data_IF_594832810272
#
_entry.id   IF_594832810272
#
_cell.length_a   1.000
_cell.length_b   1.000
_cell.length_c   1.000
_cell.angle_alpha   90.00
_cell.angle_beta   90.00
_cell.angle_gamma   90.00
#
_symmetry.space_group_name_H-M   'P 1'
#
loop_
_entity.id
_entity.type
_entity.pdbx_description
1 polymer ?
#
# COMPACT_ATOMS: atom_id res chain seq x y z
N UNK A 1 -4.60 14.17 -12.70
CA UNK A 1 -4.49 14.05 -11.02
C UNK A 1 -6.26 14.65 -10.84
N UNK A 2 -6.70 13.28 -10.10
CA UNK A 2 -7.89 13.46 -9.68
C UNK A 2 -8.24 14.33 -7.86
N UNK A 3 -6.80 13.85 -7.16
CA UNK A 3 -7.06 14.88 -5.89
C UNK A 3 -5.35 15.13 -6.30
N UNK A 4 -5.36 16.56 -6.48
CA UNK A 4 -3.75 16.86 -6.31
C UNK A 4 -3.40 18.26 -5.03
N UNK A 5 -4.30 17.19 -3.73
CA UNK A 5 -3.57 17.77 -2.36
C UNK A 5 -3.72 16.26 -1.14
N UNK A 6 -3.97 15.07 -2.30
CA UNK A 6 -3.45 13.73 -1.70
C UNK A 6 -2.38 13.97 -1.06
N UNK A 7 -1.43 13.67 -1.61
CA UNK A 7 -0.16 13.72 -1.04
C UNK A 7 0.12 15.11 0.66
N UNK A 8 -0.33 16.54 0.45
CA UNK A 8 -1.03 16.95 1.22
C UNK A 8 -1.34 16.84 2.52
N UNK A 9 -2.63 16.24 2.19
CA UNK A 9 -3.39 15.43 3.19
C UNK A 9 -2.77 13.98 4.04
N UNK A 10 -2.07 13.28 3.69
CA UNK A 10 -0.98 12.16 3.81
C UNK A 10 -0.10 12.40 5.07
N UNK A 11 0.84 13.98 4.61
CA UNK A 11 1.76 14.41 5.00
C UNK A 11 0.48 15.08 6.78
N UNK A 12 -0.12 15.73 6.38
CA UNK A 12 -1.08 16.27 7.57
C UNK A 12 -1.39 14.96 8.32
N UNK A 13 -1.38 13.71 7.90
CA UNK A 13 -2.01 12.80 8.83
C UNK A 13 -0.69 11.92 9.55
N UNK A 14 0.73 12.26 8.54
CA UNK A 14 1.99 12.11 9.12
C UNK A 14 2.60 12.80 10.69
N UNK A 15 1.57 13.29 11.00
CA UNK A 15 2.52 14.42 12.13
C UNK A 15 1.80 14.00 13.35
N UNK A 16 0.27 12.88 13.70
CA UNK A 16 0.15 12.04 14.43
C UNK A 16 1.06 11.21 15.31
N UNK A 17 1.68 11.12 15.83
CA UNK A 17 2.71 9.99 16.83
C UNK A 17 2.17 9.06 16.79
N UNK A 18 0.87 8.46 16.55
CA UNK A 18 0.79 7.65 16.69
C UNK A 18 0.41 6.66 15.28
N UNK A 19 1.33 5.42 15.37
CA UNK A 19 1.33 4.96 13.93
C UNK A 19 0.21 4.33 13.49
N UNK A 20 -0.54 3.69 14.03
CA UNK A 20 -1.79 2.84 13.74
C UNK A 20 -3.11 4.13 13.23
N UNK A 21 -3.19 5.25 14.17
CA UNK A 21 -3.74 6.44 13.53
C UNK A 21 -3.76 7.01 12.53
N UNK A 22 -1.93 7.29 12.15
CA UNK A 22 -2.03 7.68 11.11
C UNK A 22 -2.02 6.90 9.73
N UNK A 23 -1.92 5.40 9.77
CA UNK A 23 -1.83 4.77 8.56
C UNK A 23 -3.60 4.51 8.28
N UNK A 24 -4.36 4.49 9.59
CA UNK A 24 -6.11 4.41 9.40
C UNK A 24 -6.36 5.32 8.45
N UNK A 25 -5.90 6.86 9.23
CA UNK A 25 -6.57 7.99 8.67
C UNK A 25 -5.68 7.97 7.07
N UNK A 26 -4.39 7.40 6.64
CA UNK A 26 -3.92 8.02 5.30
C UNK A 26 -4.73 6.74 4.31
N UNK A 27 -5.05 5.19 4.87
CA UNK A 27 -5.76 4.76 4.02
C UNK A 27 -7.52 5.51 3.93
N UNK A 28 -8.01 5.85 4.52
CA UNK A 28 -8.66 6.87 4.43
C UNK A 28 -9.02 7.78 3.33
N UNK A 29 -7.63 8.32 3.40
CA UNK A 29 -7.67 9.40 2.61
C UNK A 29 -7.48 9.20 0.30
N UNK A 30 -6.53 7.75 0.92
CA UNK A 30 -6.81 7.33 -0.33
C UNK A 30 -7.75 7.08 -0.77
N UNK A 31 -8.93 6.19 0.13
CA UNK A 31 -9.50 5.76 -0.89
C UNK A 31 -10.43 6.59 -0.91
N UNK A 32 -11.03 7.36 0.13
CA UNK A 32 -11.82 8.71 -0.66
C UNK A 32 -11.38 9.48 -1.52
N UNK A 33 -10.27 9.45 -1.45
CA UNK A 33 -9.42 10.91 -2.28
C UNK A 33 -9.27 10.66 -3.57
N UNK A 34 -9.33 9.12 -4.42
CA UNK A 34 -9.24 8.49 -5.61
C UNK A 34 -10.71 7.69 -6.03
N UNK A 35 -11.13 7.97 -7.43
CA UNK A 35 -12.20 7.20 -7.76
C UNK A 35 -11.52 5.65 -8.11
N UNK A 36 -12.46 4.77 -7.89
CA UNK A 36 -12.56 3.34 -8.94
C UNK A 36 -11.52 2.34 -8.07
N UNK A 37 -11.61 2.74 -6.22
CA UNK A 37 -10.92 1.54 -5.95
C UNK A 37 -11.96 0.71 -4.70
N UNK A 38 -11.11 -0.56 -4.81
CA UNK A 38 -12.15 -1.10 -3.99
C UNK A 38 -11.28 -2.18 -2.41
N UNK A 39 -9.95 -1.57 -2.89
CA UNK A 39 -9.48 -1.45 -1.61
C UNK A 39 -8.15 -0.28 -1.41
N UNK A 40 -7.80 -0.27 -0.54
CA UNK A 40 -6.79 0.63 -0.08
C UNK A 40 -5.94 0.72 1.55
N UNK A 41 -4.84 0.14 1.46
CA UNK A 41 -4.30 0.24 2.77
C UNK A 41 -3.18 -0.42 2.91
N UNK A 42 -2.13 -0.81 4.07
CA UNK A 42 -1.09 -1.43 4.06
C UNK A 42 -0.93 -3.05 4.87
N UNK A 43 -0.03 -3.42 4.59
CA UNK A 43 0.42 -4.53 4.90
C UNK A 43 1.95 -4.32 5.61
N UNK A 44 2.62 -4.89 6.93
CA UNK A 44 2.99 -4.79 7.94
C UNK A 44 4.20 -6.28 7.34
N UNK A 45 5.80 -5.99 7.28
CA UNK A 45 6.73 -6.97 7.52
C UNK A 45 6.81 -7.26 8.71
N UNK A 46 6.54 -9.11 9.23
CA UNK A 46 6.51 -9.29 10.60
C UNK A 46 7.14 -10.70 10.60
N UNK A 47 7.89 -11.03 11.08
CA UNK A 47 9.30 -12.28 10.77
C UNK A 47 9.45 -12.09 9.06
N UNK A 48 8.57 -13.67 8.68
CA UNK A 48 8.80 -14.02 7.49
C UNK A 48 8.08 -13.92 6.58
N UNK A 49 6.88 -13.14 6.95
CA UNK A 49 5.77 -12.43 6.42
C UNK A 49 5.10 -10.97 6.46
N UNK A 50 4.13 -11.03 5.04
CA UNK A 50 3.82 -10.36 5.63
C UNK A 50 2.09 -10.24 5.85
N UNK A 51 1.40 -9.27 7.03
CA UNK A 51 0.38 -9.25 8.20
C UNK A 51 -0.49 -7.73 7.46
N UNK A 52 -1.16 -7.54 7.30
CA UNK A 52 -2.46 -6.89 7.05
C UNK A 52 -2.76 -5.68 8.24
N UNK A 53 -2.31 -4.52 7.99
CA UNK A 53 -2.02 -3.37 8.62
C UNK A 53 -3.59 -3.24 8.68
N UNK A 54 -3.74 -1.70 8.82
CA UNK A 54 -4.47 -0.28 8.75
C UNK A 54 -5.32 -0.72 7.20
N UNK A 55 -6.69 -0.42 6.94
CA UNK A 55 -7.02 -0.66 5.27
C UNK A 55 -8.27 0.05 5.52
N UNK A 56 -8.91 0.27 4.01
CA UNK A 56 -10.45 0.11 3.83
C UNK A 56 -10.55 -0.58 2.83
N UNK A 57 -11.92 -1.26 2.84
CA UNK A 57 -12.26 -2.50 1.47
C UNK A 57 -12.51 -3.69 2.69
N UNK A 58 -13.42 -4.81 1.85
CA UNK A 58 -13.37 -6.01 2.20
C UNK A 58 -12.34 -6.95 3.15
N UNK A 59 -12.55 -7.40 3.96
CA UNK A 59 -11.34 -8.09 4.71
C UNK A 59 -10.36 -8.56 3.74
N UNK A 60 -8.97 -8.61 3.89
CA UNK A 60 -7.67 -8.98 3.09
C UNK A 60 -7.12 -10.65 3.97
N UNK A 61 -6.48 -10.70 2.39
CA UNK A 61 -5.70 -11.79 2.76
C UNK A 61 -4.58 -11.71 3.96
N UNK A 62 -4.30 -12.80 4.58
CA UNK A 62 -3.59 -12.58 6.12
C UNK A 62 -3.24 -13.59 7.01
N UNK A 63 -2.02 -14.30 6.93
CA UNK A 63 -0.61 -13.54 6.58
C UNK A 63 -0.52 -13.93 4.45
N UNK A 64 0.72 -13.33 4.32
CA UNK A 64 0.94 -13.07 2.71
C UNK A 64 2.20 -13.66 3.28
N UNK A 65 3.09 -15.33 2.63
CA UNK A 65 4.20 -15.24 2.47
C UNK A 65 5.03 -14.66 1.51
N UNK A 66 6.37 -14.18 1.96
CA UNK A 66 6.88 -13.24 0.54
C UNK A 66 7.03 -14.26 -0.60
N UNK A 67 7.39 -15.19 -0.81
CA UNK A 67 6.88 -16.11 -2.13
C UNK A 67 5.95 -15.84 -3.36
N UNK A 68 4.82 -15.47 -2.38
CA UNK A 68 3.60 -15.34 -2.87
C UNK A 68 3.08 -14.06 -3.38
N UNK A 69 2.43 -13.84 -4.59
CA UNK A 69 1.27 -12.64 -4.53
C UNK A 69 2.13 -11.57 -5.32
N UNK A 70 1.34 -10.40 -5.80
CA UNK A 70 2.17 -9.26 -5.95
C UNK A 70 2.59 -8.70 -4.68
N UNK A 71 2.01 -8.46 -3.59
CA UNK A 71 2.83 -7.94 -2.61
C UNK A 71 4.15 -8.83 -1.82
N UNK A 72 3.93 -10.31 -2.27
CA UNK A 72 5.23 -10.89 -2.03
C UNK A 72 6.45 -10.38 -2.66
N UNK A 73 6.07 -9.86 -4.24
CA UNK A 73 6.79 -9.80 -4.94
C UNK A 73 7.47 -8.63 -5.32
N UNK A 74 6.66 -7.61 -4.42
CA UNK A 74 6.78 -5.88 -4.04
C UNK A 74 8.05 -5.99 -3.04
N UNK A 75 7.77 -7.20 -1.88
CA UNK A 75 8.76 -7.22 -0.50
C UNK A 75 10.37 -7.89 -1.56
N UNK A 76 10.23 -8.68 -2.43
CA UNK A 76 11.73 -9.64 -2.72
C UNK A 76 12.16 -8.86 -3.85
N UNK A 77 11.41 -7.83 -4.67
CA UNK A 77 12.21 -7.18 -5.15
C UNK A 77 12.73 -5.40 -5.04
N UNK A 78 12.14 -5.03 -3.93
CA UNK A 78 12.32 -3.61 -3.37
C UNK A 78 11.99 -2.79 -3.98
N UNK A 79 10.72 -2.97 -4.90
CA UNK A 79 10.45 -2.02 -6.07
C UNK A 79 8.54 -2.29 -6.16
N UNK A 80 8.12 -0.92 -6.19
CA UNK A 80 6.83 -0.90 -6.93
C UNK A 80 6.53 -1.93 -7.84
N UNK A 81 5.06 -2.74 -7.77
CA UNK A 81 4.67 -3.63 -8.47
C UNK A 81 3.06 -2.67 -8.68
N UNK A 82 3.11 -2.59 -10.37
CA UNK A 82 1.98 -2.00 -10.99
C UNK A 82 1.40 -3.15 -11.92
N UNK A 83 0.28 -3.53 -11.43
CA UNK A 83 -0.34 -4.38 -12.68
C UNK A 83 -1.23 -4.36 -12.88
N UNK A 84 -1.26 -3.69 -14.68
CA UNK A 84 -3.01 -3.73 -15.20
C UNK A 84 -3.86 -4.51 -15.29
N UNK A 85 -3.47 -6.25 -15.16
CA UNK A 85 -4.76 -7.33 -15.02
C UNK A 85 -4.01 -8.39 -14.14
N UNK A 86 -4.63 -8.34 -12.75
CA UNK A 86 -4.59 -9.64 -11.78
C UNK A 86 -4.61 -11.01 -11.98
N UNK A 87 -5.41 -11.01 -12.93
CA UNK A 87 -6.51 -12.24 -13.90
C UNK A 87 -5.25 -12.51 -14.71
N UNK A 88 -4.08 -12.14 -15.83
CA UNK A 88 -3.43 -12.32 -16.07
C UNK A 88 -1.58 -13.11 -15.18
N UNK A 89 -1.67 -12.84 -13.94
CA UNK A 89 -0.66 -13.29 -13.48
C UNK A 89 -0.82 -14.98 -12.44
N UNK A 90 0.46 -15.59 -12.73
CA UNK A 90 -0.16 -16.62 -12.19
C UNK A 90 0.00 -17.12 -10.96
N UNK A 91 0.57 -16.47 -10.44
CA UNK A 91 0.91 -16.66 -8.91
C UNK A 91 0.19 -15.21 -8.21
N UNK A 92 -1.54 -14.52 -8.42
CA UNK A 92 -2.03 -14.17 -7.97
C UNK A 92 -2.50 -14.67 -6.91
N UNK A 93 -2.91 -14.14 -5.71
CA UNK A 93 -3.70 -14.06 -4.53
C UNK A 93 -5.08 -13.45 -4.52
N UNK A 94 -6.47 -14.10 -4.77
CA UNK A 94 -7.60 -13.37 -5.27
C UNK A 94 -8.29 -13.54 -3.62
N UNK A 95 -7.75 -12.75 -3.00
CA UNK A 95 -8.17 -12.20 -1.80
C UNK A 95 -9.49 -11.40 -1.90
N UNK A 96 -10.03 -10.82 -2.95
CA UNK A 96 -10.90 -9.92 -3.05
C UNK A 96 -11.01 -9.89 -4.72
N UNK A 97 -12.32 -10.82 -4.95
CA UNK A 97 -12.76 -11.00 -6.60
C UNK A 97 -13.07 -9.90 -7.56
N UNK A 98 -13.26 -8.86 -6.81
CA UNK A 98 -13.26 -7.55 -7.60
C UNK A 98 -12.50 -6.61 -8.23
N UNK A 99 -11.22 -7.22 -7.71
CA UNK A 99 -10.01 -6.75 -7.98
C UNK A 99 -9.41 -6.77 -9.10
N UNK A 100 -9.21 -5.90 -10.27
CA UNK A 100 -8.53 -6.31 -11.22
C UNK A 100 -7.37 -5.83 -11.65
N UNK A 101 -6.67 -4.61 -11.16
CA UNK A 101 -5.84 -3.96 -11.06
C UNK A 101 -5.12 -3.71 -9.92
N UNK A 102 -3.34 -3.63 -9.60
CA UNK A 102 -3.06 -3.49 -8.33
C UNK A 102 -2.38 -2.62 -8.38
N UNK A 103 -1.45 -2.04 -7.54
CA UNK A 103 -0.38 -1.06 -7.02
C UNK A 103 0.25 -1.18 -5.95
N UNK A 104 1.11 -2.16 -5.59
CA UNK A 104 1.88 -2.26 -4.81
C UNK A 104 2.91 -1.51 -4.52
N UNK A 105 3.61 -0.55 -3.42
CA UNK A 105 4.90 0.17 -3.13
C UNK A 105 5.02 -0.02 -1.69
N UNK A 106 6.64 -0.28 -1.81
CA UNK A 106 7.34 -0.70 -1.04
C UNK A 106 7.68 0.76 0.05
N UNK A 107 7.71 0.64 1.54
CA UNK A 107 8.31 1.49 2.48
C UNK A 107 9.37 1.13 3.15
N UNK A 108 10.40 1.80 3.10
CA UNK A 108 12.12 1.42 2.93
C UNK A 108 12.33 2.14 4.05
N UNK A 109 12.94 1.54 5.49
CA UNK A 109 13.29 1.92 5.81
C UNK A 109 14.88 1.01 6.08
N UNK A 110 16.19 2.02 6.03
CA UNK A 110 17.54 1.35 6.12
C UNK A 110 17.58 0.51 5.33
N UNK A 111 17.50 0.59 4.01
CA UNK A 111 17.51 -0.57 3.00
C UNK A 111 16.45 -1.71 3.04
N UNK A 112 15.70 -1.96 3.98
CA UNK A 112 14.69 -2.95 4.05
C UNK A 112 13.24 -2.50 4.38
N UNK A 113 12.52 -3.17 3.44
CA UNK A 113 10.94 -3.01 3.38
C UNK A 113 10.19 -2.85 4.66
N UNK A 114 9.77 -2.37 5.67
CA UNK A 114 9.19 -2.35 6.29
C UNK A 114 7.74 -2.54 6.25
N UNK A 115 6.93 -2.25 5.64
CA UNK A 115 5.98 -1.89 5.14
C UNK A 115 5.10 -1.58 3.58
N UNK A 116 3.84 -1.70 3.06
CA UNK A 116 4.32 -1.60 2.28
C UNK A 116 2.67 -1.13 2.00
N UNK A 117 2.43 0.16 0.73
CA UNK A 117 1.08 0.02 0.66
C UNK A 117 0.31 -0.18 -0.66
N UNK A 118 -0.72 -0.97 -0.44
CA UNK A 118 -1.54 -2.10 -1.00
C UNK A 118 -2.52 -1.32 -1.93
N UNK A 119 -3.06 -1.45 -2.75
CA UNK A 119 -4.19 -0.26 -3.52
C UNK A 119 -4.82 -1.17 -4.69
N UNK A 120 -6.13 -1.74 -4.68
CA UNK A 120 -6.69 -2.59 -5.50
C UNK A 120 -8.11 -1.65 -6.23
N UNK A 121 -8.31 -2.18 -7.53
CA UNK A 121 -9.40 -1.23 -8.22
C UNK A 121 -10.23 -2.23 -9.37
N UNK A 122 -11.35 -2.38 -9.34
CA UNK A 122 -12.34 -3.54 -10.03
C UNK A 122 -12.10 -3.06 -11.60
N UNK A 123 -11.20 -2.07 -11.74
CA UNK A 123 -10.92 -1.90 -13.18
C UNK A 123 -9.32 -1.76 -13.78
N UNK A 124 -9.54 -2.35 -15.14
CA UNK A 124 -7.96 -2.59 -15.42
C UNK A 124 -7.02 -1.34 -15.56
N UNK A 125 -5.85 -1.74 -15.04
CA UNK A 125 -5.13 -0.45 -15.78
C UNK A 125 -5.27 0.88 -15.16
N UNK A 126 -5.81 0.81 -13.97
CA UNK A 126 -6.41 2.15 -13.37
C UNK A 126 -5.01 2.83 -12.73
N UNK A 127 -4.00 2.12 -12.35
CA UNK A 127 -2.68 2.83 -11.63
C UNK A 127 -2.11 3.26 -13.08
N UNK A 128 -1.87 4.58 -13.30
CA UNK A 128 -0.71 5.10 -14.65
C UNK A 128 0.26 5.70 -13.87
N UNK A 129 1.23 6.14 -14.49
CA UNK A 129 2.64 6.26 -13.80
C UNK A 129 2.44 7.90 -13.18
N UNK A 130 1.62 9.10 -12.99
CA UNK A 130 1.18 9.89 -12.01
C UNK A 130 1.12 8.90 -10.89
N UNK A 131 -0.03 8.11 -10.81
CA UNK A 131 -0.83 7.80 -9.49
C UNK A 131 0.47 6.88 -8.64
N UNK A 132 1.29 5.99 -9.81
CA UNK A 132 2.18 5.43 -9.07
C UNK A 132 3.25 6.24 -8.39
N UNK A 133 3.75 7.34 -8.95
CA UNK A 133 4.47 8.57 -8.20
C UNK A 133 3.81 9.03 -7.01
N UNK A 134 2.68 9.67 -6.92
CA UNK A 134 1.80 9.80 -5.90
C UNK A 134 2.39 8.90 -5.00
N UNK A 135 1.77 7.92 -4.76
CA UNK A 135 2.55 6.75 -3.40
C UNK A 135 3.63 6.64 -3.19
N UNK A 136 4.73 6.65 -4.40
CA UNK A 136 6.20 6.25 -4.08
C UNK A 136 6.11 7.58 -3.21
N UNK A 137 5.64 9.15 -3.34
CA UNK A 137 6.09 10.20 -2.59
C UNK A 137 5.23 9.87 -1.11
N UNK A 138 4.25 9.67 -0.92
CA UNK A 138 4.00 9.32 0.19
C UNK A 138 4.74 7.80 0.67
N UNK A 139 5.09 6.72 0.18
CA UNK A 139 5.80 5.88 0.73
C UNK A 139 7.12 6.41 1.54
N UNK A 140 7.70 7.47 0.81
CA UNK A 140 8.96 8.38 1.55
C UNK A 140 8.46 9.14 2.54
N UNK A 141 7.44 9.81 2.55
CA UNK A 141 6.62 10.55 3.60
C UNK A 141 6.66 9.67 5.03
N UNK A 142 6.07 8.42 4.88
CA UNK A 142 6.38 7.24 5.70
C UNK A 142 6.94 6.68 6.54
N UNK A 143 8.12 6.62 5.05
CA UNK A 143 9.58 6.46 6.18
C UNK A 143 10.25 7.38 6.87
N UNK A 144 9.93 8.45 6.37
CA UNK A 144 10.64 9.64 6.95
C UNK A 144 9.71 9.70 8.63
N UNK A 145 8.62 9.52 8.76
CA UNK A 145 7.39 9.85 9.75
C UNK A 145 8.19 8.42 10.52
N UNK A 146 8.08 7.25 10.11
CA UNK A 146 8.33 6.28 10.58
C UNK A 146 9.73 6.59 11.71
N UNK A 147 10.81 7.05 10.78
CA UNK A 147 11.55 7.04 11.68
C UNK A 147 11.79 8.45 12.50
N UNK A 148 10.75 9.41 12.16
CA UNK A 148 11.14 10.77 13.18
C UNK A 148 10.31 10.15 14.39
N UNK A 149 8.98 9.51 14.39
CA UNK A 149 8.68 9.22 15.83
C UNK A 149 9.02 8.13 16.15
N UNK A 150 9.74 7.40 15.79
CA UNK A 150 10.37 6.34 16.21
C UNK A 150 9.34 5.23 16.26
N UNK A 151 8.39 4.65 15.28
CA UNK A 151 7.25 3.80 15.21
C UNK A 151 8.06 2.24 14.93
N UNK A 152 7.39 1.36 15.27
CA UNK A 152 7.59 -0.05 15.50
C UNK A 152 6.95 -1.05 15.52
N UNK A 153 7.31 -2.29 14.46
CA UNK A 153 6.28 -2.52 14.00
C UNK A 153 6.51 -4.21 14.48
N UNK A 154 5.95 -4.82 15.30
CA UNK A 154 5.76 -6.00 16.55
C UNK A 154 5.81 -7.19 15.86
#
# INVERSE_FOLDING_TARGET
>A
MENKYINDQIRGFLTDPDMIASLANISSVIMNGYSDLNWAGFYFVKGEQLIVGPFQGRPACSPIPFSKGVCGKCYRDQEAQKIDDVLAIKDHIACDSASRSELCVPVIVDGKVIMEIDLDSPIKSRFDEDFEKEMLEAAKDISNAYIQHQWKID
#
